data_IF_399996928091
#
_entry.id   IF_399996928091
#
_cell.length_a   1.000
_cell.length_b   1.000
_cell.length_c   1.000
_cell.angle_alpha   90.00
_cell.angle_beta   90.00
_cell.angle_gamma   90.00
#
_symmetry.space_group_name_H-M   'P 1'
#
loop_
_entity.id
_entity.type
_entity.pdbx_description
1 polymer ?
#
# COMPACT_ATOMS: atom_id res chain seq x y z
N UNK A 1 -17.54 -2.59 7.29
CA UNK A 1 -17.34 -3.27 6.77
C UNK A 1 -16.39 -4.80 6.84
N UNK A 2 -16.89 -5.30 7.39
CA UNK A 2 -15.88 -7.46 7.73
C UNK A 2 -15.17 -7.04 6.14
N UNK A 3 -13.88 -6.63 6.06
CA UNK A 3 -12.67 -7.00 5.10
C UNK A 3 -12.90 -8.87 4.56
N UNK A 4 -13.21 -9.30 3.43
CA UNK A 4 -13.34 -10.46 2.56
C UNK A 4 -11.85 -11.00 3.15
N UNK A 5 -12.05 -12.43 3.92
CA UNK A 5 -11.35 -13.08 4.32
C UNK A 5 -10.21 -13.75 3.60
N UNK A 6 -10.47 -13.49 2.32
CA UNK A 6 -9.09 -14.33 1.14
C UNK A 6 -8.77 -12.82 0.65
N UNK A 7 -9.26 -11.59 1.20
CA UNK A 7 -8.28 -10.30 0.35
C UNK A 7 -7.80 -10.02 1.50
N UNK A 8 -7.92 -10.36 2.76
CA UNK A 8 -7.03 -10.24 4.42
C UNK A 8 -5.85 -11.13 3.80
N UNK A 9 -5.86 -12.63 3.42
CA UNK A 9 -5.26 -13.30 3.82
C UNK A 9 -4.17 -12.88 2.48
N UNK A 10 -4.15 -12.22 1.09
CA UNK A 10 -3.98 -11.85 0.05
C UNK A 10 -3.08 -11.18 0.43
N UNK A 11 -3.62 -9.85 1.42
CA UNK A 11 -3.02 -8.73 1.99
C UNK A 11 -1.65 -9.08 2.48
N UNK A 12 -2.11 -9.53 3.62
CA UNK A 12 -1.29 -10.74 4.25
C UNK A 12 0.54 -11.16 3.39
N UNK A 13 0.02 -11.53 2.55
CA UNK A 13 1.42 -12.15 1.61
C UNK A 13 1.85 -10.99 0.69
N UNK A 14 0.93 -10.40 -0.51
CA UNK A 14 1.58 -9.18 -0.94
C UNK A 14 1.99 -7.94 -0.98
N UNK A 15 1.43 -7.50 0.54
CA UNK A 15 1.97 -6.16 1.04
C UNK A 15 3.54 -6.19 1.25
N UNK A 16 4.08 -7.55 2.21
CA UNK A 16 5.63 -7.53 2.45
C UNK A 16 6.31 -7.41 1.61
N UNK A 17 6.07 -8.63 0.27
CA UNK A 17 6.42 -8.43 -0.95
C UNK A 17 6.88 -7.57 -1.69
N UNK A 18 5.47 -6.65 -2.06
CA UNK A 18 5.63 -5.18 -2.91
C UNK A 18 7.16 -4.36 -1.70
N UNK A 19 6.63 -4.17 -0.80
CA UNK A 19 7.77 -3.33 0.53
C UNK A 19 9.11 -3.84 -0.10
N UNK A 20 9.03 -5.18 -0.11
CA UNK A 20 10.44 -5.73 0.01
C UNK A 20 11.12 -5.25 -1.49
N UNK A 21 10.17 -5.25 -2.33
CA UNK A 21 10.84 -5.26 -3.72
C UNK A 21 11.04 -3.57 -4.03
N UNK A 22 10.04 -3.17 -3.64
CA UNK A 22 10.39 -1.44 -3.41
C UNK A 22 11.86 -1.21 -2.63
N UNK A 23 12.40 -1.37 -1.80
CA UNK A 23 13.13 -1.38 -1.14
C UNK A 23 14.39 -1.92 -1.81
N UNK A 24 14.54 -3.08 -2.18
CA UNK A 24 15.50 -3.41 -3.09
C UNK A 24 15.69 -2.87 -4.85
N UNK A 25 14.79 -2.06 -5.24
CA UNK A 25 14.64 -1.29 -6.14
C UNK A 25 14.73 0.38 -5.82
N UNK A 26 15.69 0.07 -4.36
CA UNK A 26 16.00 1.80 -3.74
C UNK A 26 14.83 3.10 -3.59
N UNK A 27 13.27 2.32 -3.61
CA UNK A 27 12.55 3.30 -3.86
C UNK A 27 11.97 3.39 -2.13
N UNK A 28 11.40 4.25 -1.81
CA UNK A 28 10.52 4.74 -0.86
C UNK A 28 8.90 3.19 -0.82
N UNK A 29 8.79 2.53 0.22
CA UNK A 29 7.57 1.99 -0.38
C UNK A 29 6.22 2.77 0.40
N UNK A 30 5.78 3.01 -0.28
CA UNK A 30 4.19 4.06 -0.64
C UNK A 30 3.48 3.13 -1.56
N UNK A 31 2.20 2.79 -0.99
CA UNK A 31 1.04 2.58 -1.43
C UNK A 31 -0.40 3.94 -1.54
N UNK A 32 -0.93 3.69 -2.61
CA UNK A 32 -1.43 4.88 -3.30
C UNK A 32 -3.11 4.35 -3.32
N UNK A 33 -3.57 4.74 -2.45
CA UNK A 33 -5.16 4.36 -2.62
C UNK A 33 -6.47 5.67 -2.62
N UNK A 34 -7.36 4.72 -3.07
CA UNK A 34 -8.63 5.87 -2.82
C UNK A 34 -9.19 6.36 -1.24
N UNK A 35 -9.20 7.83 -0.96
CA UNK A 35 -9.33 8.03 0.01
C UNK A 35 -10.14 7.43 1.49
N UNK A 36 -11.13 6.53 0.70
CA UNK A 36 -12.32 5.69 1.42
C UNK A 36 -11.70 4.92 1.82
N UNK A 37 -10.89 4.18 1.26
CA UNK A 37 -9.87 2.80 1.54
C UNK A 37 -8.83 3.06 2.57
N UNK A 38 -8.16 4.50 2.50
CA UNK A 38 -6.96 4.43 3.23
C UNK A 38 -6.82 4.15 5.10
N UNK A 39 -7.87 4.92 5.72
CA UNK A 39 -7.77 4.24 7.02
C UNK A 39 -7.67 2.59 7.22
N UNK A 40 -8.14 2.04 6.79
CA UNK A 40 -8.58 0.49 6.61
C UNK A 40 -7.27 -0.29 5.97
N UNK A 41 -6.54 0.44 4.73
CA UNK A 41 -4.98 -0.14 4.26
C UNK A 41 -3.89 0.04 4.69
N UNK A 42 -4.01 1.31 5.56
CA UNK A 42 -3.15 2.29 6.47
C UNK A 42 -3.14 0.89 7.96
N UNK A 43 -4.43 0.44 8.19
CA UNK A 43 -3.93 -0.35 9.38
C UNK A 43 -3.09 -1.52 9.19
N UNK A 44 -3.93 -2.65 7.92
CA UNK A 44 -3.02 -3.42 7.15
C UNK A 44 -2.02 -3.57 7.31
N UNK A 45 -1.21 -2.37 6.31
CA UNK A 45 -0.06 -1.89 6.06
C UNK A 45 0.72 -2.23 7.39
N UNK A 46 0.33 -1.22 8.30
CA UNK A 46 1.19 -1.57 9.59
C UNK A 46 1.35 -2.87 10.63
N UNK A 47 0.39 -3.92 10.50
CA UNK A 47 0.52 -5.22 10.79
C UNK A 47 1.23 -5.89 10.30
N UNK A 48 1.05 -5.63 8.29
CA UNK A 48 1.65 -7.22 7.55
C UNK A 48 3.11 -6.49 7.25
N UNK A 49 3.38 -5.11 6.93
CA UNK A 49 4.44 -4.78 5.88
C UNK A 49 4.52 -3.20 7.23
N UNK A 50 5.33 -3.51 7.84
CA UNK A 50 5.92 -1.99 8.84
C UNK A 50 7.25 -1.88 7.93
N UNK A 51 6.65 -0.22 7.69
CA UNK A 51 7.22 0.59 7.05
C UNK A 51 7.23 1.08 5.34
N UNK A 52 5.91 0.04 4.94
CA UNK A 52 4.96 0.64 3.94
C UNK A 52 4.34 1.53 4.01
N UNK A 53 3.99 2.89 3.85
CA UNK A 53 3.80 3.72 4.10
C UNK A 53 2.31 3.58 2.96
N UNK A 54 1.21 4.28 3.43
CA UNK A 54 -0.35 4.43 2.43
C UNK A 54 -0.70 5.79 2.38
N UNK A 55 -0.64 6.21 1.41
CA UNK A 55 -1.35 7.69 1.08
C UNK A 55 -2.48 7.68 -0.13
N UNK A 56 -3.80 8.64 0.48
CA UNK A 56 -4.83 8.70 -0.56
C UNK A 56 -4.18 9.72 -1.92
N UNK A 57 -5.11 9.21 -2.87
CA UNK A 57 -4.96 10.54 -3.87
C UNK A 57 -4.99 11.81 -3.38
N UNK A 58 -5.58 12.22 -2.56
CA UNK A 58 -5.63 13.30 -1.71
C UNK A 58 -4.35 14.12 -1.22
N UNK A 59 -3.75 12.67 -0.44
CA UNK A 59 -2.44 13.51 -0.21
C UNK A 59 -1.25 13.50 -0.67
N UNK A 60 -1.55 13.47 -2.31
CA UNK A 60 -0.59 13.70 -2.89
C UNK A 60 -0.37 15.12 -3.84
N UNK A 61 0.75 15.84 -4.08
CA UNK A 61 0.53 17.06 -4.92
C UNK A 61 0.67 16.96 -6.39
N UNK A 62 -0.42 17.55 -7.27
CA UNK A 62 -0.25 17.21 -8.18
C UNK A 62 0.48 17.14 -9.17
N UNK A 63 2.00 18.08 -8.33
CA UNK A 63 3.17 18.46 -8.96
C UNK A 63 4.08 17.09 -8.65
N UNK A 64 3.48 16.29 -8.21
CA UNK A 64 4.63 14.91 -7.75
C UNK A 64 4.31 14.26 -9.20
N UNK A 65 6.00 13.88 -9.75
CA UNK A 65 5.84 12.27 -10.62
C UNK A 65 5.45 11.33 -9.68
N UNK A 66 4.77 10.68 -10.43
CA UNK A 66 4.14 9.44 -9.75
C UNK A 66 4.50 8.30 -10.40
N UNK A 67 5.53 7.30 -10.15
CA UNK A 67 5.35 5.95 -11.42
C UNK A 67 4.38 5.01 -10.60
N UNK A 68 3.45 4.12 -10.97
CA UNK A 68 3.09 3.38 -10.65
C UNK A 68 3.60 2.24 -10.90
N UNK A 69 4.38 1.35 -10.03
CA UNK A 69 5.47 0.30 -9.73
C UNK A 69 4.43 -0.97 -10.12
N UNK A 70 3.49 -1.23 -9.48
CA UNK A 70 1.94 -2.66 -9.69
C UNK A 70 1.01 -1.73 -8.60
N UNK A 71 -0.03 -3.09 -8.99
CA UNK A 71 -1.49 -3.17 -8.07
C UNK A 71 -1.41 -4.13 -6.68
N UNK A 72 -2.01 -3.91 -6.31
CA UNK A 72 -2.38 -5.29 -4.94
C UNK A 72 -3.72 -6.31 -5.82
N UNK A 73 -3.16 -6.98 -6.83
CA UNK A 73 -4.34 -8.07 -7.05
C UNK A 73 -4.20 -9.29 -6.60
#
# INVERSE_FOLDING_TARGET
>A
VPVDPNMLNQFQSTMPQVKEQMKAAGKDPVLLVPPQLRPLLARYARLFAPGLHVLSYNEVPDELELKIMGALM
#
